data_IF_941476537701
#
_entry.id   IF_941476537701
#
_cell.length_a   1.000
_cell.length_b   1.000
_cell.length_c   1.000
_cell.angle_alpha   90.00
_cell.angle_beta   90.00
_cell.angle_gamma   90.00
#
_symmetry.space_group_name_H-M   'P 1'
#
loop_
_entity.id
_entity.type
_entity.pdbx_description
1 polymer ?
#
# COMPACT_ATOMS: atom_id res chain seq x y z
N UNK A 1 -2.76 9.12 36.81
CA UNK A 1 -2.92 8.07 35.95
C UNK A 1 -4.11 8.86 35.16
N UNK A 2 -3.12 9.63 33.94
CA UNK A 2 -4.37 10.95 32.84
C UNK A 2 -5.75 9.43 32.36
N UNK A 3 -6.71 9.30 31.98
CA UNK A 3 -8.00 8.95 31.58
C UNK A 3 -7.15 9.45 30.33
N UNK A 4 -7.17 9.31 29.09
CA UNK A 4 -6.99 9.85 27.71
C UNK A 4 -8.47 10.20 27.70
N UNK A 5 -8.59 11.78 27.08
CA UNK A 5 -10.05 12.28 26.44
C UNK A 5 -10.00 11.62 25.32
N UNK A 6 -11.13 11.96 24.91
CA UNK A 6 -11.87 11.42 23.37
C UNK A 6 -11.27 12.43 22.24
N UNK A 7 -10.58 13.68 22.48
CA UNK A 7 -9.68 13.49 21.67
C UNK A 7 -8.30 13.31 21.40
N UNK A 8 -7.92 12.50 22.60
CA UNK A 8 -6.52 11.47 22.46
C UNK A 8 -6.78 10.51 21.60
N UNK A 9 -7.93 10.10 21.32
CA UNK A 9 -7.93 8.90 21.50
C UNK A 9 -8.39 9.26 19.55
N UNK A 10 -9.19 10.81 19.38
CA UNK A 10 -9.32 11.17 17.53
C UNK A 10 -7.74 11.30 16.82
N UNK A 11 -6.95 12.04 18.09
CA UNK A 11 -5.43 12.14 17.36
C UNK A 11 -4.60 11.10 17.16
N UNK A 12 -4.84 9.63 17.64
CA UNK A 12 -4.24 8.88 17.71
C UNK A 12 -4.54 8.27 16.10
N UNK A 13 -5.92 8.27 15.84
CA UNK A 13 -6.85 8.00 14.64
C UNK A 13 -6.29 8.98 13.44
N UNK A 14 -6.06 9.92 13.53
CA UNK A 14 -4.96 10.86 12.78
C UNK A 14 -3.20 10.13 12.30
N UNK A 15 -3.27 8.86 12.12
CA UNK A 15 -2.06 7.92 12.43
C UNK A 15 -0.66 9.05 11.46
N UNK A 16 0.27 9.36 11.80
CA UNK A 16 1.49 9.69 11.27
C UNK A 16 2.05 8.38 10.59
N UNK A 17 1.53 7.31 11.38
CA UNK A 17 2.61 6.15 10.68
C UNK A 17 1.93 5.38 9.79
N UNK A 18 0.92 5.55 8.82
CA UNK A 18 0.42 5.07 7.78
C UNK A 18 0.49 6.20 6.62
N UNK A 19 1.09 7.37 7.25
CA UNK A 19 1.17 8.51 5.75
C UNK A 19 2.23 8.03 4.83
N UNK A 20 1.75 8.39 3.56
CA UNK A 20 3.11 7.82 3.01
C UNK A 20 4.67 8.53 3.32
N UNK A 21 5.60 7.83 2.98
CA UNK A 21 6.97 8.05 2.75
C UNK A 21 7.40 8.62 1.76
N UNK A 22 8.34 10.04 1.91
CA UNK A 22 8.75 10.59 0.50
C UNK A 22 9.53 9.40 0.27
N UNK A 23 9.85 9.52 -1.28
CA UNK A 23 10.15 9.03 -1.93
C UNK A 23 11.34 9.77 -2.95
N UNK A 24 12.29 10.28 -3.23
CA UNK A 24 13.15 10.80 -4.18
C UNK A 24 13.49 10.01 -5.45
N UNK A 25 12.93 9.88 -6.72
CA UNK A 25 13.24 9.04 -7.71
C UNK A 25 14.68 8.95 -8.22
N UNK A 26 16.02 9.98 -7.82
CA UNK A 26 16.82 10.50 -8.36
C UNK A 26 18.22 9.61 -7.24
N UNK A 27 17.91 9.55 -6.22
CA UNK A 27 18.79 8.79 -5.57
C UNK A 27 18.07 7.31 -4.73
N UNK A 28 16.65 7.37 -4.20
CA UNK A 28 16.22 5.77 -4.33
C UNK A 28 16.41 5.01 -5.28
N UNK A 29 16.01 3.46 -4.80
CA UNK A 29 15.84 2.53 -5.62
C UNK A 29 14.47 2.90 -6.00
N UNK A 30 14.16 2.03 -7.37
CA UNK A 30 12.98 2.29 -7.70
C UNK A 30 11.48 2.01 -7.08
N UNK A 31 10.91 2.97 -7.16
CA UNK A 31 9.12 3.30 -5.98
C UNK A 31 9.08 1.46 -5.78
N UNK A 32 8.48 0.65 -6.91
CA UNK A 32 7.89 -0.49 -6.95
C UNK A 32 8.94 -1.32 -6.76
N UNK A 33 10.32 -1.21 -6.86
CA UNK A 33 11.29 -2.59 -6.12
C UNK A 33 11.23 -2.54 -4.51
N UNK A 34 11.22 -1.29 -4.24
CA UNK A 34 10.74 -0.79 -2.76
C UNK A 34 9.88 -1.59 -1.58
N UNK A 35 8.22 -1.33 -2.53
CA UNK A 35 7.41 -1.63 -2.45
C UNK A 35 6.95 -3.14 -1.89
N UNK A 36 7.73 -3.68 -3.23
CA UNK A 36 7.54 -5.24 -3.37
C UNK A 36 8.29 -5.84 -2.14
N UNK A 37 9.69 -5.45 -1.74
CA UNK A 37 10.71 -5.61 -0.77
C UNK A 37 9.43 -5.63 0.61
N UNK A 38 8.87 -4.10 0.58
CA UNK A 38 8.41 -3.67 1.98
C UNK A 38 7.13 -4.71 1.85
N UNK A 39 6.03 -5.41 1.10
CA UNK A 39 5.46 -6.19 1.17
C UNK A 39 6.18 -7.54 1.50
N UNK A 40 7.28 -8.27 0.58
CA UNK A 40 7.64 -9.65 1.56
C UNK A 40 7.90 -9.53 2.41
N UNK A 41 8.62 -8.37 3.00
CA UNK A 41 8.97 -8.26 4.49
C UNK A 41 8.49 -8.00 5.52
N UNK A 42 6.71 -7.83 5.27
CA UNK A 42 5.59 -7.59 6.07
C UNK A 42 4.87 -9.04 6.55
N UNK A 43 4.85 -9.19 7.44
CA UNK A 43 3.90 -9.80 8.50
C UNK A 43 2.25 -9.95 8.18
N UNK A 44 2.32 -10.78 6.53
CA UNK A 44 0.75 -10.38 5.78
C UNK A 44 0.29 -11.60 5.62
N UNK A 45 -0.82 -11.86 5.48
CA UNK A 45 -1.99 -12.91 5.30
C UNK A 45 -1.32 -13.31 3.49
N UNK A 46 -0.91 -14.55 3.22
CA UNK A 46 -0.27 -14.99 1.90
C UNK A 46 -1.47 -14.46 0.68
N UNK A 47 -2.46 -14.44 0.64
CA UNK A 47 -3.77 -13.78 -0.31
C UNK A 47 -3.61 -12.31 -0.13
N UNK A 48 -3.26 -11.69 0.90
CA UNK A 48 -3.09 -10.21 1.09
C UNK A 48 -2.28 -9.73 -0.05
N UNK A 49 -0.46 -10.73 0.39
CA UNK A 49 0.42 -10.86 -0.44
C UNK A 49 0.58 -10.68 -2.02
N UNK A 50 -0.49 -11.76 -1.95
CA UNK A 50 -0.89 -12.05 -3.30
C UNK A 50 -1.55 -10.27 -4.01
N UNK A 51 -2.78 -10.55 -3.45
CA UNK A 51 -3.09 -9.34 -4.06
C UNK A 51 -2.55 -8.03 -4.19
N UNK A 52 -1.64 -7.75 -2.97
CA UNK A 52 -0.18 -6.45 -2.64
C UNK A 52 0.52 -6.81 -4.38
N UNK A 53 0.99 -7.99 -4.54
CA UNK A 53 2.12 -8.21 -5.55
C UNK A 53 1.07 -8.00 -7.43
N UNK A 54 -0.03 -8.59 -7.11
CA UNK A 54 -1.20 -8.40 -8.43
C UNK A 54 -1.08 -6.95 -8.45
N UNK A 55 -1.15 -6.02 -7.93
CA UNK A 55 -1.37 -4.66 -7.97
C UNK A 55 -0.01 -3.88 -8.44
N UNK A 56 1.02 -4.40 -7.76
CA UNK A 56 2.69 -3.81 -8.48
C UNK A 56 2.62 -4.56 -9.77
N UNK A 57 1.98 -5.05 -10.29
CA UNK A 57 2.63 -5.59 -11.93
C UNK A 57 1.69 -4.32 -12.64
N UNK A 58 0.73 -3.67 -12.06
CA UNK A 58 0.02 -2.67 -12.48
C UNK A 58 0.84 -0.94 -12.69
N UNK A 59 1.86 -0.91 -11.86
CA UNK A 59 2.69 0.08 -10.98
C UNK A 59 3.82 0.45 -11.99
N UNK A 60 4.01 2.20 -12.27
CA UNK A 60 5.34 2.01 -13.21
C UNK A 60 6.60 1.78 -12.39
N UNK A 61 7.75 1.70 -12.84
CA UNK A 61 8.58 0.75 -12.07
C UNK A 61 8.95 1.90 -11.00
N UNK A 62 9.64 3.15 -11.54
CA UNK A 62 10.05 4.43 -10.78
C UNK A 62 9.19 5.24 -9.71
N UNK A 63 8.19 5.20 -10.36
CA UNK A 63 7.32 5.59 -9.18
C UNK A 63 6.06 5.49 -8.75
N UNK A 64 5.67 3.95 -8.97
CA UNK A 64 4.88 2.92 -8.13
C UNK A 64 3.16 4.06 -8.38
N UNK A 65 3.38 4.55 -9.31
CA UNK A 65 2.02 5.00 -9.46
C UNK A 65 1.28 4.25 -10.65
N UNK A 66 -0.15 3.80 -10.75
CA UNK A 66 -0.67 2.79 -11.51
C UNK A 66 -1.09 4.23 -12.15
N UNK A 67 -1.27 4.02 -13.78
CA UNK A 67 -2.19 4.85 -14.48
C UNK A 67 -3.60 4.75 -14.25
N UNK A 68 -4.34 5.59 -15.22
CA UNK A 68 -5.81 5.02 -14.77
C UNK A 68 -6.02 4.18 -16.03
N UNK A 69 -5.54 4.42 -17.11
CA UNK A 69 -5.78 2.83 -17.96
C UNK A 69 -5.25 1.89 -17.79
N UNK A 70 -4.38 1.65 -16.58
CA UNK A 70 -3.77 0.33 -15.94
C UNK A 70 -4.27 -0.02 -14.45
N UNK A 71 -5.19 0.82 -14.38
CA UNK A 71 -5.95 0.49 -12.71
C UNK A 71 -6.47 -0.76 -12.67
N UNK A 72 -6.33 -1.86 -12.18
CA UNK A 72 -6.65 -2.99 -12.09
C UNK A 72 -8.81 -2.94 -12.13
N UNK A 73 -8.50 -2.74 -11.28
CA UNK A 73 -9.97 -2.43 -10.28
C UNK A 73 -10.27 -3.76 -9.76
N UNK A 74 -11.67 -3.98 -9.00
CA UNK A 74 -11.71 -5.20 -8.42
C UNK A 74 -11.73 -6.41 -9.54
N UNK A 75 -12.07 -6.46 -10.84
CA UNK A 75 -12.84 -7.62 -11.99
C UNK A 75 -11.36 -8.22 -12.65
N UNK A 76 -10.21 -7.64 -12.66
CA UNK A 76 -9.19 -7.66 -13.10
C UNK A 76 -8.28 -8.84 -11.97
N UNK A 77 -8.18 -7.74 -10.68
CA UNK A 77 -7.21 -8.37 -9.86
C UNK A 77 -7.91 -9.56 -9.54
N UNK A 78 -9.61 -10.21 -9.49
CA UNK A 78 -9.83 -11.34 -8.94
C UNK A 78 -9.52 -12.33 -10.27
N UNK A 79 -9.63 -12.03 -11.47
CA UNK A 79 -8.88 -12.86 -12.55
C UNK A 79 -7.13 -12.84 -12.14
N UNK A 80 -6.56 -12.01 -12.04
CA UNK A 80 -5.02 -12.07 -11.98
C UNK A 80 -4.79 -12.78 -10.10
N UNK A 81 -5.21 -13.21 -9.79
CA UNK A 81 -5.17 -13.79 -8.37
C UNK A 81 -6.31 -15.12 -8.29
N UNK A 82 -7.22 -15.35 -8.88
CA UNK A 82 -8.06 -16.30 -8.58
C UNK A 82 -8.45 -16.40 -7.83
N UNK A 83 -9.23 -15.38 -6.67
CA UNK A 83 -9.15 -14.86 -5.70
C UNK A 83 -10.65 -14.85 -5.86
N UNK A 84 -11.71 -15.35 -5.06
CA UNK A 84 -13.29 -14.43 -4.64
C UNK A 84 -13.17 -13.28 -4.75
N UNK A 85 -14.14 -12.52 -4.97
CA UNK A 85 -14.47 -10.84 -5.14
C UNK A 85 -13.87 -10.20 -3.23
N UNK A 86 -14.89 -11.80 -2.29
CA UNK A 86 -14.93 -10.78 -1.40
C UNK A 86 -13.32 -10.94 -0.78
N UNK A 87 -12.43 -12.02 -0.94
CA UNK A 87 -11.30 -11.52 -0.22
C UNK A 87 -10.09 -11.23 -1.08
N UNK A 88 -10.10 -10.56 -2.27
CA UNK A 88 -9.62 -9.55 -2.86
C UNK A 88 -10.62 -8.26 -2.39
N UNK A 89 -11.44 -7.92 -2.19
CA UNK A 89 -12.13 -6.64 -1.27
C UNK A 89 -11.40 -6.47 0.21
N UNK A 90 -11.29 -7.47 0.83
CA UNK A 90 -10.89 -7.75 2.41
C UNK A 90 -9.29 -7.52 2.74
N UNK A 91 -8.91 -8.22 1.38
CA UNK A 91 -7.20 -7.52 1.13
C UNK A 91 -6.86 -6.49 0.89
N UNK A 92 -7.31 -5.62 -0.10
CA UNK A 92 -7.50 -4.65 -0.39
C UNK A 92 -8.15 -3.34 0.36
N UNK A 93 -8.55 -3.87 1.47
CA UNK A 93 -9.61 -3.12 2.67
C UNK A 93 -8.46 -2.58 3.36
N UNK A 94 -7.76 -4.12 4.15
CA UNK A 94 -6.59 -4.77 4.87
C UNK A 94 -5.34 -3.60 4.66
N UNK A 95 -4.78 -3.65 3.35
CA UNK A 95 -3.81 -2.93 2.46
C UNK A 95 -3.98 -1.33 2.62
N UNK A 96 -4.99 -0.51 2.64
CA UNK A 96 -5.47 0.70 2.36
C UNK A 96 -5.11 0.87 4.61
N UNK A 97 -5.79 0.22 5.26
CA UNK A 97 -6.08 0.51 6.84
C UNK A 97 -4.43 0.38 7.01
N UNK A 98 -3.56 -0.61 6.35
CA UNK A 98 -2.29 -0.33 6.74
C UNK A 98 -1.50 0.41 6.33
N UNK A 99 -1.80 1.12 5.07
CA UNK A 99 -0.79 2.31 4.32
C UNK A 99 -0.01 1.74 3.07
N UNK A 100 -0.40 0.40 2.94
CA UNK A 100 0.07 0.30 1.28
C UNK A 100 -0.12 0.17 0.28
N UNK A 101 -1.37 0.94 0.23
CA UNK A 101 -2.37 1.56 -1.12
C UNK A 101 -3.18 2.78 -0.32
N UNK A 102 -3.20 3.73 -1.33
CA UNK A 102 -4.50 4.88 -1.16
C UNK A 102 -5.05 4.79 -2.40
N UNK A 103 -6.47 4.89 -1.58
CA UNK A 103 -7.73 4.57 -2.43
C UNK A 103 -8.11 6.21 -2.90
N UNK A 104 -8.22 6.58 -4.10
CA UNK A 104 -8.68 8.24 -4.80
C UNK A 104 -10.10 8.30 -3.81
N UNK A 105 -11.49 7.63 -4.05
CA UNK A 105 -12.26 7.98 -3.05
C UNK A 105 -12.84 6.63 -2.32
N UNK A 106 -12.62 6.99 -0.85
CA UNK A 106 -13.54 5.73 0.45
C UNK A 106 -14.84 5.61 0.09
N UNK A 107 -15.47 6.38 -0.78
CA UNK A 107 -16.90 6.20 -0.52
C UNK A 107 -17.66 5.38 -2.13
N UNK A 108 -16.32 5.07 -2.88
CA UNK A 108 -16.72 4.71 -3.68
C UNK A 108 -16.16 2.97 -3.85
N UNK A 109 -17.23 2.34 -4.51
CA UNK A 109 -17.25 0.96 -4.33
C UNK A 109 -16.16 0.12 -5.14
N UNK A 110 -15.42 -1.27 -4.52
CA UNK A 110 -13.49 -1.64 -4.80
C UNK A 110 -13.87 -2.01 -6.46
N UNK A 111 -15.12 -1.85 -7.19
CA UNK A 111 -14.97 -2.13 -8.27
C UNK A 111 -15.04 -1.17 -9.37
N UNK A 112 -14.72 -0.02 -8.95
CA UNK A 112 -14.49 1.43 -10.04
C UNK A 112 -13.37 2.32 -8.81
N UNK A 113 -13.23 1.97 -8.13
CA UNK A 113 -12.15 2.70 -7.09
C UNK A 113 -10.56 2.63 -7.74
N UNK A 114 -9.94 3.69 -7.87
CA UNK A 114 -8.91 3.94 -8.66
C UNK A 114 -7.97 3.70 -7.35
N UNK A 115 -6.42 3.07 -7.16
CA UNK A 115 -5.68 2.94 -5.89
C UNK A 115 -4.47 3.36 -6.55
N UNK A 116 -3.51 3.81 -5.66
CA UNK A 116 -2.47 3.61 -6.10
C UNK A 116 -1.28 3.28 -4.75
N UNK A 117 -0.43 2.96 -5.02
CA UNK A 117 0.87 2.43 -4.14
C UNK A 117 1.59 3.80 -3.07
N UNK A 118 1.38 2.75 -2.13
CA UNK A 118 2.39 3.69 -1.29
C UNK A 118 3.18 2.85 -0.34
N UNK A 119 3.92 3.07 0.37
CA UNK A 119 4.81 2.81 1.40
C UNK A 119 4.37 3.47 2.76
N UNK A 120 3.99 3.67 4.28
CA UNK A 120 4.52 3.85 5.24
C UNK A 120 5.48 4.34 5.56
N UNK A 121 5.31 5.13 5.95
CA UNK A 121 6.90 6.45 6.01
C UNK A 121 7.57 5.55 7.14
N UNK A 122 7.60 5.13 8.34
CA UNK A 122 8.59 4.38 9.42
C UNK A 122 9.04 3.66 8.28
N UNK A 123 8.27 2.52 7.24
CA UNK A 123 9.17 1.54 6.58
C UNK A 123 9.57 1.91 5.45
N UNK A 124 8.98 3.36 4.97
CA UNK A 124 10.23 3.88 3.93
C UNK A 124 11.47 4.04 4.56
N UNK A 125 11.44 4.66 5.53
CA UNK A 125 12.88 5.02 5.97
C UNK A 125 14.23 3.96 6.40
N UNK A 126 13.16 2.58 6.88
CA UNK A 126 13.83 1.53 7.36
C UNK A 126 14.62 0.76 6.05
N UNK A 127 13.54 0.72 4.56
CA UNK A 127 13.75 0.29 3.23
C UNK A 127 14.76 1.32 2.98
N UNK A 128 14.87 2.58 2.96
CA UNK A 128 16.04 2.99 2.19
C UNK A 128 17.34 2.88 3.12
N UNK A 129 17.42 2.89 4.59
CA UNK A 129 18.76 2.29 5.49
C UNK A 129 19.20 1.46 5.07
N UNK A 130 18.36 0.18 4.76
CA UNK A 130 18.77 -1.09 4.57
C UNK A 130 19.43 -1.18 2.72
N UNK A 131 18.95 -0.78 2.01
CA UNK A 131 19.44 -0.13 0.89
C UNK A 131 21.02 0.50 0.95
N UNK A 132 21.39 1.40 1.35
CA UNK A 132 22.88 1.77 1.74
C UNK A 132 23.38 1.01 2.15
N UNK A 133 23.20 0.03 2.85
CA UNK A 133 24.49 -0.80 3.73
C UNK A 133 24.85 -1.81 2.74
N UNK A 134 23.54 -2.29 1.55
CA UNK A 134 24.08 -3.59 0.51
C UNK A 134 24.97 -3.12 -0.41
N UNK A 135 24.91 -1.84 -0.84
CA UNK A 135 25.84 -1.11 -1.15
C UNK A 135 27.54 -0.77 -0.97
#
# INVERSE_FOLDING_TARGET
>A
MSIPTPADVMRRAQHPLIAPGLHNPTVDEPYRALWERGITGSELLSQTTLVALALATHAEWATGRIPEEAQPRLGRLVDCTALPSWQVCSSLAFLEARGWIVRDDRRRRWSVASVQLAIPGPIMRRLKKASRTAS
#
